data_IF_600223680268
#
_entry.id   IF_600223680268
#
_cell.length_a   1.000
_cell.length_b   1.000
_cell.length_c   1.000
_cell.angle_alpha   90.00
_cell.angle_beta   90.00
_cell.angle_gamma   90.00
#
_symmetry.space_group_name_H-M   'P 1'
#
loop_
_entity.id
_entity.type
_entity.pdbx_description
1 polymer ?
#
# COMPACT_ATOMS: atom_id res chain seq x y z
N UNK A 1 -8.15 0.77 -21.99
CA UNK A 1 -8.53 2.25 -21.86
C UNK A 1 -8.28 2.78 -19.85
N UNK A 2 -7.38 3.73 -19.56
CA UNK A 2 -7.21 3.94 -18.35
C UNK A 2 -8.69 4.64 -17.77
N UNK A 3 -9.00 3.78 -16.60
CA UNK A 3 -10.02 4.52 -16.15
C UNK A 3 -10.00 5.01 -14.75
N UNK A 4 -10.50 5.24 -14.51
CA UNK A 4 -10.79 6.03 -12.60
C UNK A 4 -12.24 5.89 -12.12
N UNK A 5 -12.26 5.19 -10.89
CA UNK A 5 -13.28 4.67 -10.32
C UNK A 5 -13.47 4.82 -8.93
N UNK A 6 -14.50 5.08 -8.36
CA UNK A 6 -14.98 4.97 -7.17
C UNK A 6 -15.84 3.69 -6.46
N UNK A 7 -14.81 2.57 -6.03
CA UNK A 7 -15.98 1.82 -5.81
C UNK A 7 -16.73 1.86 -4.11
N UNK A 8 -18.07 1.19 -3.61
CA UNK A 8 -18.49 0.94 -2.82
C UNK A 8 -18.34 -0.16 -2.17
N UNK A 9 -17.54 -0.11 -1.06
CA UNK A 9 -17.05 -1.93 -0.52
C UNK A 9 -17.61 -1.83 1.01
N UNK A 10 -17.90 -3.24 0.95
CA UNK A 10 -18.39 -3.57 2.63
C UNK A 10 -19.55 -2.88 2.76
N UNK A 11 -20.25 -2.84 4.71
CA UNK A 11 -21.87 -2.76 5.17
C UNK A 11 -20.79 -2.10 6.23
N UNK A 12 -21.04 -0.97 7.11
CA UNK A 12 -21.37 0.20 5.91
C UNK A 12 -20.74 0.46 4.72
N UNK A 13 -20.96 0.77 3.80
CA UNK A 13 -20.36 1.19 2.76
C UNK A 13 -19.00 2.30 2.78
N UNK A 14 -17.81 1.86 2.44
CA UNK A 14 -16.53 2.60 2.50
C UNK A 14 -16.32 2.97 0.88
N UNK A 15 -16.09 4.28 0.37
CA UNK A 15 -15.80 4.63 -0.88
C UNK A 15 -14.27 4.06 -1.14
N UNK A 16 -13.90 3.03 -2.02
CA UNK A 16 -12.78 3.71 -2.06
C UNK A 16 -12.33 3.71 -3.69
N UNK A 17 -11.35 4.75 -4.29
CA UNK A 17 -11.38 5.59 -5.27
C UNK A 17 -9.99 4.35 -5.84
N UNK A 18 -10.01 4.23 -7.25
CA UNK A 18 -8.96 3.50 -7.81
C UNK A 18 -8.61 4.36 -9.16
N UNK A 19 -7.25 3.88 -10.05
CA UNK A 19 -7.24 3.92 -11.31
C UNK A 19 -6.84 2.49 -11.92
N UNK A 20 -7.41 2.43 -13.07
CA UNK A 20 -7.30 0.73 -13.65
C UNK A 20 -6.52 0.94 -15.16
N UNK A 21 -5.86 0.35 -15.45
CA UNK A 21 -5.20 0.06 -16.76
C UNK A 21 -6.64 -0.16 -17.78
N UNK A 22 -7.10 -0.96 -17.46
CA UNK A 22 -8.51 -1.63 -17.70
C UNK A 22 -7.46 -3.47 -18.23
N UNK A 23 -8.26 -4.20 -18.56
CA UNK A 23 -7.74 -5.56 -19.05
C UNK A 23 -6.97 -5.35 -20.05
N UNK A 24 -6.37 -6.69 -20.33
CA UNK A 24 -5.30 -7.10 -21.49
C UNK A 24 -5.99 -7.50 -22.52
N UNK A 25 -6.20 -6.57 -23.64
CA UNK A 25 -6.90 -7.09 -24.81
C UNK A 25 -6.55 -8.69 -25.43
N UNK A 26 -7.35 -9.21 -25.56
CA UNK A 26 -7.19 -10.51 -25.94
C UNK A 26 -6.70 -11.63 -25.14
N UNK A 27 -6.48 -11.41 -24.13
CA UNK A 27 -5.51 -12.17 -22.99
C UNK A 27 -6.91 -12.83 -21.92
N UNK A 28 -6.33 -14.01 -21.82
CA UNK A 28 -7.67 -14.59 -20.92
C UNK A 28 -6.73 -14.52 -19.50
N UNK A 29 -5.86 -14.78 -19.52
CA UNK A 29 -5.01 -15.52 -18.38
C UNK A 29 -4.16 -13.69 -17.67
N UNK A 30 -3.98 -12.77 -18.36
CA UNK A 30 -3.40 -11.52 -17.41
C UNK A 30 -3.52 -11.44 -15.92
N UNK A 31 -2.14 -10.92 -15.77
CA UNK A 31 -2.34 -11.15 -13.52
C UNK A 31 -2.70 -9.44 -13.68
N UNK A 32 -3.41 -9.45 -12.72
CA UNK A 32 -3.81 -8.15 -11.98
C UNK A 32 -2.79 -7.63 -10.78
N UNK A 33 -2.44 -6.68 -10.92
CA UNK A 33 -1.29 -5.75 -9.80
C UNK A 33 -2.58 -5.12 -9.28
N UNK A 34 -2.28 -5.13 -7.68
CA UNK A 34 -3.21 -3.85 -6.79
C UNK A 34 -1.98 -3.46 -6.15
N UNK A 35 -1.13 -2.35 -6.42
CA UNK A 35 -0.48 -1.47 -5.80
C UNK A 35 -0.43 -0.58 -5.12
N UNK A 36 -0.19 0.09 -4.00
CA UNK A 36 -1.47 0.12 -2.45
C UNK A 36 0.26 1.55 -2.34
N UNK A 37 -0.16 2.21 -1.97
CA UNK A 37 0.74 3.81 -1.71
C UNK A 37 1.13 3.81 -0.71
N UNK A 38 2.16 4.44 -0.20
CA UNK A 38 2.83 4.86 1.30
C UNK A 38 2.34 5.40 1.91
N UNK A 39 2.45 6.10 3.18
CA UNK A 39 2.35 7.83 3.95
C UNK A 39 2.67 8.98 3.08
N UNK A 40 2.07 9.77 2.98
CA UNK A 40 2.19 11.36 2.53
C UNK A 40 2.61 10.71 1.17
N UNK A 41 2.54 10.08 0.69
CA UNK A 41 1.90 9.99 -1.20
C UNK A 41 0.72 9.25 -1.76
N UNK A 42 0.35 9.44 -2.74
CA UNK A 42 -1.29 9.05 -3.35
C UNK A 42 -0.92 7.75 -4.27
N UNK A 43 -1.99 7.28 -4.66
CA UNK A 43 -1.39 6.15 -5.73
C UNK A 43 -0.95 6.80 -6.81
N UNK A 44 -0.81 7.95 -7.30
CA UNK A 44 -0.75 9.15 -8.59
C UNK A 44 1.07 8.30 -8.58
N UNK A 45 2.14 7.93 -7.94
CA UNK A 45 3.28 7.85 -7.79
C UNK A 45 3.15 6.87 -8.67
N UNK A 46 2.31 5.92 -9.10
CA UNK A 46 2.27 4.98 -9.81
C UNK A 46 1.65 4.69 -10.83
N UNK A 47 0.80 6.42 -11.34
CA UNK A 47 0.26 5.84 -12.40
C UNK A 47 0.82 5.64 -14.00
N UNK A 48 1.83 6.19 -13.58
CA UNK A 48 3.29 6.36 -15.13
C UNK A 48 3.27 4.63 -15.25
N UNK A 49 3.41 3.94 -14.77
CA UNK A 49 3.13 2.43 -14.80
C UNK A 49 2.05 1.49 -15.82
N UNK A 50 0.69 2.31 -15.73
CA UNK A 50 -0.37 2.24 -16.54
C UNK A 50 -0.55 2.09 -18.00
N UNK A 51 0.52 2.44 -18.63
CA UNK A 51 0.32 2.33 -20.09
C UNK A 51 1.65 1.26 -20.21
N UNK A 52 2.24 0.65 -19.71
CA UNK A 52 3.02 -0.16 -20.06
C UNK A 52 2.60 -1.42 -19.85
N UNK A 53 1.35 -1.63 -18.43
CA UNK A 53 0.92 -3.52 -18.18
C UNK A 53 0.77 -4.09 -19.39
N UNK A 54 -0.08 -3.72 -20.18
CA UNK A 54 -0.73 -4.62 -21.59
C UNK A 54 0.66 -5.07 -22.07
N UNK A 55 1.89 -4.73 -22.15
CA UNK A 55 3.11 -5.39 -22.75
C UNK A 55 3.80 -6.62 -22.39
N UNK A 56 3.37 -6.69 -20.66
CA UNK A 56 3.58 -7.67 -19.81
C UNK A 56 2.53 -8.56 -19.25
N UNK A 57 1.07 -8.39 -20.04
CA UNK A 57 0.52 -9.34 -20.02
C UNK A 57 -0.55 -9.14 -18.49
N UNK A 58 -0.13 -7.86 -18.32
CA UNK A 58 -0.35 -7.35 -16.44
C UNK A 58 -1.72 -6.20 -16.81
N UNK A 59 -2.89 -6.37 -16.00
CA UNK A 59 -3.15 -5.46 -15.63
C UNK A 59 -3.30 -4.67 -14.08
N UNK A 60 -2.83 -3.22 -14.01
CA UNK A 60 -2.54 -2.56 -12.93
C UNK A 60 -3.59 -1.77 -12.71
N UNK A 61 -3.69 -2.00 -11.03
CA UNK A 61 -4.91 -1.48 -10.82
C UNK A 61 -4.09 -0.95 -9.04
N UNK A 62 -4.60 0.38 -9.16
CA UNK A 62 -4.05 1.54 -8.09
C UNK A 62 -4.91 1.84 -7.39
N UNK A 63 -5.21 1.99 -6.01
CA UNK A 63 -6.50 1.97 -4.81
C UNK A 63 -5.42 3.16 -4.35
N UNK A 64 -6.25 4.44 -3.62
CA UNK A 64 -6.18 5.40 -2.96
C UNK A 64 -6.65 4.91 -1.42
N UNK A 65 -6.06 4.53 -0.27
CA UNK A 65 -6.26 4.22 0.79
C UNK A 65 -7.57 5.28 0.97
N UNK A 66 -8.16 5.10 2.10
CA UNK A 66 -9.34 5.86 2.63
C UNK A 66 -8.58 7.23 3.13
N UNK A 67 -9.66 8.51 3.17
CA UNK A 67 -9.24 9.22 3.37
C UNK A 67 -8.28 9.97 2.36
N UNK A 68 -7.78 9.38 1.33
CA UNK A 68 -6.25 10.10 0.52
C UNK A 68 -7.76 10.34 -1.02
N UNK A 69 -7.14 11.30 -1.60
CA UNK A 69 -7.90 11.64 -2.89
C UNK A 69 -8.85 11.10 -3.33
N UNK A 70 -10.10 10.97 -3.59
CA UNK A 70 -11.41 10.46 -4.50
C UNK A 70 -12.14 8.84 -3.08
N UNK A 71 -10.80 8.91 -2.57
CA UNK A 71 -11.86 7.87 -0.88
C UNK A 71 -12.27 8.64 -0.01
N UNK A 72 -13.61 9.21 -0.23
CA UNK A 72 -14.03 10.26 0.71
C UNK A 72 -14.68 9.85 2.26
N UNK A 73 -15.04 8.29 2.20
CA UNK A 73 -15.38 8.21 3.16
C UNK A 73 -14.49 8.79 4.35
N UNK A 74 -14.78 9.45 5.19
CA UNK A 74 -14.14 9.74 6.76
C UNK A 74 -14.01 8.57 7.55
N UNK A 75 -12.73 8.20 8.83
CA UNK A 75 -12.73 7.59 9.50
C UNK A 75 -14.22 8.18 10.75
N UNK A 76 -14.64 7.45 11.47
CA UNK A 76 -15.38 7.98 12.06
C UNK A 76 -14.72 8.00 13.32
N UNK A 77 -14.93 8.99 14.40
CA UNK A 77 -14.46 9.34 15.73
C UNK A 77 -13.90 8.21 16.58
N UNK A 78 -14.72 7.49 16.72
CA UNK A 78 -14.55 5.53 17.22
C UNK A 78 -13.55 4.75 16.56
N UNK A 79 -13.68 5.20 15.10
CA UNK A 79 -12.14 4.56 14.54
C UNK A 79 -10.82 5.02 15.02
N UNK A 80 -10.79 6.21 14.56
CA UNK A 80 -9.91 7.14 14.91
C UNK A 80 -9.54 7.20 16.92
N UNK A 81 -10.15 7.01 17.71
CA UNK A 81 -10.11 7.11 18.98
C UNK A 81 -9.18 5.09 19.09
N UNK A 82 -9.78 4.01 18.41
CA UNK A 82 -9.22 2.49 18.12
C UNK A 82 -7.89 2.73 17.52
N UNK A 83 -7.30 3.53 16.70
CA UNK A 83 -6.28 3.48 16.00
C UNK A 83 -5.14 4.36 16.75
N UNK A 84 -5.55 5.40 17.56
CA UNK A 84 -4.47 5.99 18.51
C UNK A 84 -4.68 5.82 19.84
N UNK A 85 -5.62 5.16 20.22
CA UNK A 85 -5.43 3.99 21.27
C UNK A 85 -4.81 2.52 21.16
N UNK A 86 -3.93 2.38 19.27
CA UNK A 86 -3.48 1.54 19.23
C UNK A 86 -4.43 0.01 19.69
N UNK A 87 -5.58 0.53 18.93
CA UNK A 87 -6.13 -0.91 19.48
C UNK A 87 -6.23 -1.81 18.01
N UNK A 88 -5.94 -3.01 18.81
CA UNK A 88 -5.95 -4.11 17.09
C UNK A 88 -7.49 -3.82 16.45
N UNK A 89 -8.11 -3.76 16.89
CA UNK A 89 -9.75 -3.29 16.22
C UNK A 89 -9.94 -2.48 15.18
N UNK A 90 -8.92 -1.43 14.67
CA UNK A 90 -8.91 -0.90 13.99
C UNK A 90 -8.29 -1.70 12.53
N UNK A 91 -6.93 -2.53 12.75
CA UNK A 91 -6.88 -3.27 11.98
C UNK A 91 -7.11 -4.54 11.17
N UNK A 92 -8.42 -4.65 12.11
CA UNK A 92 -8.85 -5.92 12.00
C UNK A 92 -10.08 -5.04 10.99
N UNK A 93 -10.52 -4.32 11.00
CA UNK A 93 -11.21 -3.09 10.09
C UNK A 93 -10.77 -2.98 9.01
N UNK A 94 -9.65 -2.67 8.81
CA UNK A 94 -8.56 -2.73 7.59
C UNK A 94 -8.91 -3.62 6.82
N UNK A 95 -8.81 -4.79 7.53
CA UNK A 95 -8.12 -6.23 6.93
C UNK A 95 -9.20 -6.23 6.51
N UNK A 96 -10.83 -6.37 6.77
CA UNK A 96 -12.05 -6.32 6.42
C UNK A 96 -11.91 -5.63 5.02
N UNK A 97 -11.74 -4.41 5.28
CA UNK A 97 -12.11 -3.50 4.11
C UNK A 97 -11.01 -3.65 2.71
N UNK A 98 -10.25 -4.22 3.11
CA UNK A 98 -9.37 -4.90 1.52
C UNK A 98 -9.52 -6.01 1.72
N UNK A 99 -10.26 -6.98 2.24
CA UNK A 99 -11.20 -8.24 1.50
C UNK A 99 -12.07 -8.01 0.87
N UNK A 100 -13.21 -7.18 1.47
CA UNK A 100 -14.28 -6.62 0.53
C UNK A 100 -13.82 -5.44 -0.94
N UNK A 101 -12.99 -5.10 -0.70
CA UNK A 101 -12.21 -4.51 -2.18
C UNK A 101 -12.13 -4.84 -3.04
N UNK A 102 -11.19 -6.08 -2.50
CA UNK A 102 -10.59 -7.43 -3.52
C UNK A 102 -11.34 -7.86 -3.67
N UNK A 103 -13.03 -8.48 -3.41
CA UNK A 103 -13.60 -9.12 -3.83
C UNK A 103 -15.17 -8.49 -4.67
N UNK A 104 -14.91 -6.67 -4.46
CA UNK A 104 -15.33 -5.84 -5.35
C UNK A 104 -14.47 -6.06 -6.56
N UNK A 105 -13.36 -6.15 -6.72
CA UNK A 105 -12.89 -6.00 -8.27
C UNK A 105 -13.00 -7.75 -8.91
N UNK A 106 -12.72 -8.52 -8.24
CA UNK A 106 -13.31 -9.99 -9.05
C UNK A 106 -14.39 -10.16 -9.05
N UNK A 107 -15.62 -9.67 -8.85
CA UNK A 107 -17.19 -9.67 -8.47
C UNK A 107 -17.46 -8.73 -10.01
N UNK A 108 -16.92 -7.78 -9.58
CA UNK A 108 -17.02 -6.41 -10.88
C UNK A 108 -16.69 -6.23 -12.14
N UNK A 109 -15.14 -6.72 -11.90
CA UNK A 109 -14.47 -7.25 -13.21
C UNK A 109 -13.78 -8.55 -13.74
N UNK A 110 -14.07 -8.57 -14.61
CA UNK A 110 -13.63 -10.12 -15.56
C UNK A 110 -12.02 -10.88 -14.70
N UNK A 111 -11.49 -10.74 -13.81
CA UNK A 111 -10.47 -11.33 -12.97
C UNK A 111 -10.23 -12.17 -13.46
N UNK A 112 -9.14 -12.88 -13.89
CA UNK A 112 -8.65 -14.43 -14.82
C UNK A 112 -8.37 -14.33 -13.17
N UNK A 113 -9.03 -16.03 -13.06
CA UNK A 113 -8.13 -16.89 -11.52
C UNK A 113 -6.71 -17.30 -11.88
N UNK A 114 -6.04 -17.54 -10.63
CA UNK A 114 -4.74 -17.68 -11.22
C UNK A 114 -4.46 -19.54 -11.81
N UNK A 115 -3.55 -19.36 -12.65
CA UNK A 115 -3.29 -20.96 -13.05
C UNK A 115 -2.73 -22.23 -11.90
N UNK A 116 -2.91 -23.30 -11.90
CA UNK A 116 -2.40 -23.67 -11.13
C UNK A 116 -1.20 -24.40 -10.92
N UNK A 117 -0.14 -23.60 -11.95
CA UNK A 117 1.31 -23.73 -11.90
C UNK A 117 1.22 -22.22 -11.11
N UNK A 118 1.04 -21.28 -11.01
CA UNK A 118 0.89 -19.98 -10.54
C UNK A 118 1.80 -19.11 -11.53
N UNK A 119 1.79 -19.38 -12.66
CA UNK A 119 2.73 -18.41 -13.33
C UNK A 119 1.76 -17.56 -14.40
N UNK A 120 0.68 -17.28 -14.29
CA UNK A 120 -0.55 -16.65 -14.96
C UNK A 120 -1.55 -16.36 -13.93
N UNK A 121 -2.25 -15.37 -14.58
CA UNK A 121 -3.82 -14.73 -13.64
C UNK A 121 -3.60 -14.38 -12.37
N UNK A 122 -4.54 -14.32 -11.75
CA UNK A 122 -5.28 -13.63 -10.13
C UNK A 122 -4.43 -12.30 -10.36
N UNK A 123 -4.67 -12.31 -8.48
CA UNK A 123 -4.21 -10.66 -8.24
C UNK A 123 -2.96 -10.83 -7.54
N UNK A 124 -1.97 -10.48 -7.61
CA UNK A 124 -1.04 -10.05 -7.16
C UNK A 124 -1.23 -8.36 -5.89
N UNK A 125 -0.75 -8.46 -4.86
CA UNK A 125 -0.75 -7.47 -3.77
C UNK A 125 0.74 -6.64 -3.70
N UNK A 126 0.52 -5.24 -4.39
CA UNK A 126 2.08 -4.91 -4.18
C UNK A 126 2.05 -3.59 -3.20
N UNK A 127 2.27 -3.60 -1.91
CA UNK A 127 2.13 -2.25 -1.15
C UNK A 127 3.47 -1.53 -0.95
N UNK A 128 3.40 -0.62 -1.11
CA UNK A 128 5.05 0.62 -0.92
C UNK A 128 4.97 0.60 1.04
N UNK A 129 5.90 0.69 1.14
CA UNK A 129 6.24 1.53 2.27
C UNK A 129 5.25 1.25 3.39
N UNK A 130 4.84 2.02 4.19
CA UNK A 130 3.74 2.10 5.22
C UNK A 130 2.24 1.49 4.61
N UNK A 131 2.04 1.34 3.27
CA UNK A 131 1.17 0.97 2.35
C UNK A 131 0.72 -0.52 2.89
N UNK A 132 2.21 -1.60 3.20
CA UNK A 132 2.21 -2.47 3.39
C UNK A 132 1.29 -2.98 4.54
N UNK A 133 1.04 -2.46 5.60
CA UNK A 133 0.14 -2.26 7.18
C UNK A 133 -1.00 -2.73 7.00
N UNK A 134 -1.85 -1.79 5.90
CA UNK A 134 -3.40 -2.11 5.76
C UNK A 134 -3.77 -3.29 4.59
N UNK A 135 -3.04 -4.00 3.20
CA UNK A 135 -3.39 -4.90 2.62
C UNK A 135 -2.95 -6.31 3.61
N UNK A 136 -1.64 -6.32 4.37
CA UNK A 136 -1.17 -7.08 5.56
C UNK A 136 -1.95 -7.65 6.33
N UNK A 137 -3.26 -6.04 7.14
CA UNK A 137 -4.05 -6.95 7.89
C UNK A 137 -5.26 -7.69 7.49
N UNK A 138 -5.42 -8.08 6.21
CA UNK A 138 -5.86 -9.04 5.67
C UNK A 138 -5.20 -10.66 5.85
N UNK A 139 -4.27 -10.67 5.88
CA UNK A 139 -3.62 -12.10 5.90
C UNK A 139 -3.51 -12.15 8.05
N UNK A 140 -3.31 -11.00 8.51
CA UNK A 140 -2.76 -10.93 9.58
C UNK A 140 -4.18 -11.28 11.06
N UNK A 141 -5.47 -11.26 10.65
CA UNK A 141 -6.32 -11.72 11.50
C UNK A 141 -7.07 -12.67 10.75
N UNK A 142 -6.98 -13.96 10.62
CA UNK A 142 -7.56 -14.76 10.19
C UNK A 142 -8.97 -15.28 10.74
N UNK A 143 -9.01 -14.99 12.03
CA UNK A 143 -10.20 -15.38 12.70
C UNK A 143 -11.28 -14.23 13.37
N UNK A 144 -10.99 -13.25 12.59
CA UNK A 144 -12.16 -11.69 12.45
C UNK A 144 -12.53 -12.04 10.98
N UNK A 145 -11.66 -11.91 9.82
CA UNK A 145 -12.21 -12.02 8.39
C UNK A 145 -13.21 -13.28 8.48
N UNK A 146 -14.52 -12.74 8.06
CA UNK A 146 -15.46 -13.96 7.76
C UNK A 146 -15.06 -15.42 6.65
N UNK A 147 -15.06 -16.19 6.35
CA UNK A 147 -14.53 -17.38 6.23
C UNK A 147 -14.76 -17.19 4.62
N UNK A 148 -15.78 -16.78 4.39
CA UNK A 148 -16.51 -16.80 3.05
C UNK A 148 -15.82 -15.52 2.33
N UNK A 149 -15.09 -14.89 2.76
CA UNK A 149 -14.34 -13.70 1.99
C UNK A 149 -13.30 -14.34 1.62
N UNK A 150 -12.31 -15.65 2.56
CA UNK A 150 -11.02 -15.91 1.90
C UNK A 150 -11.44 -16.96 0.90
N UNK A 151 -13.08 -17.58 1.22
CA UNK A 151 -12.81 -18.90 0.20
C UNK A 151 -13.26 -17.94 -1.12
N UNK A 152 -14.15 -16.63 -1.52
CA UNK A 152 -14.71 -16.28 -2.62
C UNK A 152 -12.43 -15.72 -3.42
N UNK A 153 -11.92 -15.02 -2.50
CA UNK A 153 -10.65 -14.41 -2.69
C UNK A 153 -9.62 -16.02 -2.95
N UNK A 154 -9.63 -16.65 -2.43
CA UNK A 154 -8.84 -17.95 -2.62
C UNK A 154 -8.60 -18.44 -4.05
N UNK A 155 -9.59 -18.23 -5.03
CA UNK A 155 -8.90 -18.32 -6.66
C UNK A 155 -8.30 -17.67 -7.25
N UNK A 156 -8.49 -16.26 -6.46
CA UNK A 156 -7.58 -14.84 -7.29
C UNK A 156 -6.26 -14.28 -6.66
N UNK A 157 -6.64 -14.75 -5.58
CA UNK A 157 -5.22 -13.88 -4.51
C UNK A 157 -4.14 -14.79 -5.22
N UNK A 158 -2.84 -14.61 -5.57
CA UNK A 158 -1.80 -14.95 -6.07
C UNK A 158 -1.00 -14.60 -5.11
N UNK A 159 -0.16 -13.52 -5.35
CA UNK A 159 0.80 -13.34 -4.26
C UNK A 159 0.93 -12.07 -3.76
N UNK A 160 1.84 -11.55 -2.44
CA UNK A 160 1.95 -10.81 -2.07
C UNK A 160 3.40 -10.31 -1.99
N UNK A 161 3.56 -8.93 -2.96
CA UNK A 161 5.13 -8.34 -2.82
C UNK A 161 5.01 -7.24 -2.10
N UNK A 162 5.85 -7.67 -0.68
CA UNK A 162 6.11 -6.39 0.34
C UNK A 162 7.32 -5.62 -0.45
N UNK A 163 6.82 -4.61 -0.70
CA UNK A 163 7.91 -3.51 -1.39
C UNK A 163 8.30 -2.36 -0.21
N UNK A 164 9.42 -2.43 0.25
CA UNK A 164 10.47 -1.35 1.11
C UNK A 164 9.12 -1.54 2.22
N UNK A 165 8.85 -2.82 3.05
CA UNK A 165 8.34 -2.39 4.04
C UNK A 165 8.47 -1.63 5.31
N UNK A 166 8.37 -1.11 6.12
CA UNK A 166 9.01 -0.68 7.54
C UNK A 166 9.12 -1.63 8.82
N UNK A 167 9.92 -1.55 9.67
CA UNK A 167 9.83 -2.41 10.60
C UNK A 167 8.34 -2.20 11.30
N UNK A 168 8.10 -0.85 11.32
CA UNK A 168 6.50 -1.01 12.73
C UNK A 168 5.43 -1.49 11.88
N UNK A 169 5.58 -2.07 10.23
CA UNK A 169 4.26 -2.66 9.45
C UNK A 169 4.06 -3.63 9.95
N UNK A 170 5.45 -4.80 10.74
CA UNK A 170 5.27 -5.98 11.21
C UNK A 170 5.17 -6.22 12.80
N UNK A 171 5.35 -4.61 13.62
CA UNK A 171 5.40 -4.65 15.11
C UNK A 171 6.58 -4.77 15.77
N UNK A 172 7.99 -4.54 14.91
CA UNK A 172 8.83 -4.86 15.30
C UNK A 172 9.61 -3.22 16.45
N UNK A 173 10.09 -3.90 17.07
CA UNK A 173 10.67 -2.58 18.30
C UNK A 173 12.04 -2.35 17.31
N UNK A 174 12.01 -1.27 17.73
CA UNK A 174 13.32 -0.25 17.58
C UNK A 174 14.46 -0.38 19.01
N UNK A 175 15.35 -1.10 18.21
CA UNK A 175 16.23 -1.06 19.99
C UNK A 175 16.50 0.25 20.56
N UNK A 176 16.49 0.44 21.98
CA UNK A 176 16.80 1.43 22.20
C UNK A 176 17.98 2.18 22.49
N UNK A 177 19.14 1.22 22.11
CA UNK A 177 20.27 1.98 22.09
C UNK A 177 20.78 2.40 20.40
N UNK A 178 19.63 2.67 19.68
CA UNK A 178 19.74 2.91 18.31
C UNK A 178 19.58 4.06 18.19
N UNK A 179 19.82 4.91 17.87
CA UNK A 179 19.58 6.82 17.37
C UNK A 179 18.85 6.53 15.59
N UNK A 180 17.84 6.85 15.59
CA UNK A 180 16.91 6.83 14.71
C UNK A 180 16.64 7.58 14.31
N UNK A 181 17.00 8.81 12.92
CA UNK A 181 15.87 9.78 12.69
C UNK A 181 14.91 9.76 12.49
N UNK A 182 13.80 10.45 13.18
CA UNK A 182 12.47 10.03 12.86
C UNK A 182 11.97 11.49 12.08
N UNK A 183 11.45 11.88 10.98
CA UNK A 183 11.02 13.49 10.27
C UNK A 183 9.81 13.48 10.58
N UNK A 184 8.62 12.54 11.63
CA UNK A 184 7.50 13.36 11.40
C UNK A 184 7.51 13.78 12.96
N UNK A 185 8.87 14.12 13.73
CA UNK A 185 9.39 14.82 14.80
C UNK A 185 10.39 15.19 14.77
N UNK A 186 10.70 16.04 13.52
CA UNK A 186 12.14 17.00 13.36
C UNK A 186 11.85 18.43 13.79
N UNK A 187 12.66 18.78 14.87
CA UNK A 187 12.76 20.12 15.52
C UNK A 187 13.30 21.26 14.70
N UNK A 188 13.69 20.54 13.65
CA UNK A 188 13.72 22.40 12.29
C UNK A 188 12.24 22.10 11.72
N UNK A 189 11.56 21.35 11.48
CA UNK A 189 10.05 21.23 11.07
C UNK A 189 9.15 22.24 12.08
N UNK A 190 8.67 23.23 11.88
CA UNK A 190 7.75 23.77 12.64
C UNK A 190 6.33 23.93 12.45
N UNK A 191 6.12 23.02 10.68
CA UNK A 191 4.20 23.14 10.71
C UNK A 191 4.19 21.49 10.00
N UNK A 192 3.30 21.33 10.15
CA UNK A 192 2.77 19.77 9.72
C UNK A 192 2.75 19.65 8.08
N UNK A 193 2.95 21.19 7.76
CA UNK A 193 3.71 20.76 6.43
C UNK A 193 4.94 20.47 5.87
N UNK A 194 5.82 21.23 6.52
CA UNK A 194 7.23 21.09 6.83
C UNK A 194 7.58 20.28 7.29
N UNK A 195 6.80 18.97 8.17
CA UNK A 195 7.37 17.87 8.25
C UNK A 195 7.25 16.98 7.17
N UNK A 196 5.41 17.12 6.51
CA UNK A 196 5.63 16.18 5.26
C UNK A 196 6.26 16.39 4.39
N UNK A 197 7.04 17.66 3.60
CA UNK A 197 7.76 18.05 2.84
C UNK A 197 9.33 16.88 3.14
N UNK A 198 10.05 17.48 4.39
CA UNK A 198 10.97 16.63 5.09
C UNK A 198 10.79 15.38 5.03
N UNK A 199 9.45 14.58 5.26
CA UNK A 199 9.25 12.76 5.17
C UNK A 199 9.86 12.75 3.48
N UNK A 200 9.13 13.82 2.21
CA UNK A 200 9.44 13.54 1.11
C UNK A 200 11.02 13.29 0.59
N UNK A 201 11.49 14.17 1.21
CA UNK A 201 12.79 14.05 1.04
C UNK A 201 13.60 12.66 1.38
N UNK A 202 13.45 12.69 3.02
CA UNK A 202 14.11 11.36 3.67
C UNK A 202 13.83 10.20 3.12
N UNK A 203 12.24 9.71 2.77
CA UNK A 203 12.20 8.89 2.24
C UNK A 203 12.46 7.99 0.74
N UNK A 204 12.63 9.36 0.17
CA UNK A 204 13.22 8.99 -1.36
C UNK A 204 14.54 9.34 -1.41
N UNK A 205 15.17 9.24 -0.18
CA UNK A 205 16.89 9.26 -0.02
C UNK A 205 17.33 8.10 -0.89
N UNK A 206 18.46 7.87 -0.98
CA UNK A 206 19.27 6.74 -1.64
C UNK A 206 20.34 6.98 -0.39
N UNK A 207 20.47 5.78 0.84
CA UNK A 207 21.50 6.11 2.22
C UNK A 207 22.62 4.72 1.27
N UNK A 208 23.63 4.86 2.30
CA UNK A 208 24.82 4.11 2.20
C UNK A 208 25.06 3.35 3.35
N UNK A 209 24.47 2.14 3.49
CA UNK A 209 24.07 1.64 4.55
C UNK A 209 25.64 0.48 4.58
N UNK A 210 26.87 0.61 5.26
CA UNK A 210 27.98 0.02 5.22
C UNK A 210 28.39 -1.13 5.84
N UNK A 211 27.54 -1.77 6.32
CA UNK A 211 27.13 -2.71 7.45
C UNK A 211 26.02 -3.62 7.12
N UNK A 212 25.20 -3.54 5.92
CA UNK A 212 24.04 -4.25 5.82
C UNK A 212 24.38 -5.98 6.02
N UNK A 213 25.64 -6.44 5.65
CA UNK A 213 25.68 -7.88 5.72
C UNK A 213 25.84 -8.07 7.01
N UNK A 214 25.83 -7.27 7.91
CA UNK A 214 25.89 -7.46 9.63
C UNK A 214 24.72 -7.96 10.16
N UNK A 215 23.63 -7.50 9.46
CA UNK A 215 22.16 -7.65 10.46
C UNK A 215 22.25 -6.81 11.54
N UNK A 216 23.30 -5.97 11.99
CA UNK A 216 23.36 -5.03 12.34
C UNK A 216 22.81 -3.61 12.68
N UNK A 217 21.63 -2.98 13.34
CA UNK A 217 21.45 -1.48 13.53
C UNK A 217 22.65 -0.27 12.90
N UNK A 218 23.93 -0.97 13.72
CA UNK A 218 25.44 -0.12 13.77
C UNK A 218 25.97 0.24 12.44
N UNK A 219 25.69 -1.14 11.51
CA UNK A 219 25.98 -0.66 10.34
C UNK A 219 25.12 -0.05 9.17
N UNK A 220 24.17 0.54 9.79
CA UNK A 220 23.18 1.33 8.98
C UNK A 220 23.04 2.88 8.88
N UNK A 221 22.98 3.23 7.80
CA UNK A 221 22.64 4.66 7.67
C UNK A 221 21.28 5.40 8.32
N UNK A 222 21.20 6.32 9.32
CA UNK A 222 19.80 6.68 9.91
C UNK A 222 20.45 8.72 9.40
N UNK A 223 20.86 9.20 9.08
CA UNK A 223 20.86 10.84 8.26
C UNK A 223 19.95 11.31 8.50
N UNK A 224 19.51 12.61 8.57
CA UNK A 224 18.38 13.44 8.12
C UNK A 224 18.05 13.72 6.52
N UNK A 225 19.07 13.25 5.87
CA UNK A 225 19.34 13.46 4.19
C UNK A 225 20.74 11.94 3.89
N UNK A 226 19.97 11.32 2.53
CA UNK A 226 20.92 10.48 1.99
C UNK A 226 21.17 11.45 0.63
N UNK A 227 21.78 11.04 -0.08
CA UNK A 227 22.05 11.34 -1.52
C UNK A 227 21.03 11.53 -2.66
N UNK A 228 20.51 12.42 -3.33
CA UNK A 228 19.85 12.23 -4.33
C UNK A 228 18.44 11.48 -4.03
N UNK A 229 17.93 12.50 -3.40
CA UNK A 229 16.40 12.26 -3.04
C UNK A 229 15.64 12.37 -4.58
N UNK A 230 14.60 11.17 -4.28
CA UNK A 230 13.59 10.81 -5.78
C UNK A 230 12.41 11.96 -6.16
N UNK A 231 11.85 12.22 -5.05
CA UNK A 231 11.25 13.24 -4.67
C UNK A 231 11.68 14.64 -5.60
N UNK A 232 12.75 15.11 -5.91
CA UNK A 232 13.14 15.97 -6.55
C UNK A 232 12.46 15.76 -8.00
N UNK A 233 12.41 15.01 -8.71
CA UNK A 233 11.49 14.70 -10.13
C UNK A 233 10.01 14.09 -10.42
N UNK A 234 9.60 14.23 -8.69
CA UNK A 234 8.18 13.92 -8.80
C UNK A 234 7.49 15.71 -9.06
N UNK A 235 6.35 15.44 -9.86
CA UNK A 235 5.44 16.61 -9.48
C UNK A 235 4.61 16.19 -8.81
N UNK A 236 3.71 17.62 -8.51
CA UNK A 236 2.90 18.17 -7.02
C UNK A 236 1.36 16.93 -7.23
N UNK A 237 1.79 16.44 -8.41
CA UNK A 237 -0.27 15.41 -8.35
C UNK A 237 0.76 13.99 -7.99
N UNK A 238 2.05 13.69 -8.02
CA UNK A 238 2.73 12.47 -7.24
C UNK A 238 2.62 12.06 -6.03
N UNK A 239 2.50 14.12 -5.30
CA UNK A 239 2.65 13.85 -3.86
C UNK A 239 1.24 13.98 -3.12
#
# INVERSE_FOLDING_TARGET
MITEVTAKVGSPAVEIYFVDSGPVSGSVDYTTLVIWHGAAFNGNIFRKLLPLAGDYNLRIIIPNRREYFGSNTKYTDAEMEDLVAGRSIFLKRLGLQVADFLIYLTTTYDIPKFATDRKSGGIVIIPWSIGNATPLALLGHPDFIPKERYIQLEPYLKDFVMYDPPHFSFGYPIPSDVEIYEPWTDPDCATPEELVQNFHYWVSSYFDHPGLASGSFSGLDFRKRGERSSVTNMTQEDI
#
